data_IF_009417274564
#
_entry.id   IF_009417274564
#
_cell.length_a   1.000
_cell.length_b   1.000
_cell.length_c   1.000
_cell.angle_alpha   90.00
_cell.angle_beta   90.00
_cell.angle_gamma   90.00
#
_symmetry.space_group_name_H-M   'P 1'
#
loop_
_entity.id
_entity.type
_entity.pdbx_description
1 polymer ?
#
# COMPACT_ATOMS: atom_id res chain seq x y z
N UNK A 1 -8.91 10.59 14.59
CA UNK A 1 -8.10 11.14 13.94
C UNK A 1 -6.76 11.22 14.21
N UNK A 2 -5.63 10.86 13.97
CA UNK A 2 -3.83 10.66 14.36
C UNK A 2 -3.45 11.70 13.95
N UNK A 3 -2.36 12.06 15.08
CA UNK A 3 -1.78 13.22 14.95
C UNK A 3 -0.63 13.27 13.91
N UNK A 4 0.01 12.03 13.99
CA UNK A 4 0.83 11.43 12.80
C UNK A 4 0.68 10.45 12.31
N UNK A 5 0.87 9.95 10.83
CA UNK A 5 1.47 9.03 10.42
C UNK A 5 2.43 8.36 9.47
N UNK A 6 2.98 7.21 9.73
CA UNK A 6 4.27 7.04 9.58
C UNK A 6 4.30 5.92 8.94
N UNK A 7 4.99 5.81 7.55
CA UNK A 7 5.00 4.48 6.82
C UNK A 7 6.62 3.86 6.95
N UNK A 8 6.18 2.85 6.91
CA UNK A 8 7.41 1.65 7.17
C UNK A 8 7.43 1.17 5.74
N UNK A 9 8.71 1.33 4.92
CA UNK A 9 9.18 0.73 4.01
C UNK A 9 10.26 0.10 3.96
N UNK A 10 10.51 -0.99 4.38
CA UNK A 10 11.73 -2.10 4.27
C UNK A 10 12.47 -2.41 2.98
N UNK A 11 11.41 -2.47 2.11
CA UNK A 11 11.93 -2.48 0.97
C UNK A 11 11.78 -2.20 -0.65
N UNK A 12 11.82 -0.81 -0.68
CA UNK A 12 11.40 0.08 -1.60
C UNK A 12 11.81 -0.05 -2.78
N UNK A 13 11.53 0.58 -4.08
CA UNK A 13 11.89 0.53 -5.57
C UNK A 13 12.06 1.75 -6.23
N UNK A 14 12.86 1.71 -7.50
CA UNK A 14 12.57 2.33 -8.53
C UNK A 14 11.68 1.78 -8.89
N UNK A 15 10.32 1.89 -9.76
CA UNK A 15 9.45 1.01 -10.36
C UNK A 15 9.44 2.12 -11.84
N UNK A 16 10.32 1.15 -12.73
CA UNK A 16 10.36 1.83 -13.76
C UNK A 16 9.11 0.98 -14.82
N UNK A 17 8.73 1.91 -15.38
CA UNK A 17 7.84 1.86 -16.83
C UNK A 17 8.00 2.36 -17.85
N UNK A 18 8.53 1.23 -19.26
CA UNK A 18 8.29 1.54 -20.19
C UNK A 18 7.48 0.98 -21.27
N UNK A 19 7.53 1.68 -22.15
CA UNK A 19 6.57 1.34 -23.44
C UNK A 19 7.86 1.34 -24.25
N UNK A 20 7.26 0.23 -25.34
CA UNK A 20 7.82 -0.16 -26.50
C UNK A 20 7.21 -0.43 -27.50
N UNK A 21 7.38 0.20 -29.25
CA UNK A 21 6.80 0.13 -30.15
C UNK A 21 6.37 -1.13 -30.61
N UNK A 22 7.12 -2.24 -30.49
CA UNK A 22 7.24 -3.78 -30.46
C UNK A 22 7.85 -4.37 -29.58
N UNK A 23 7.35 -6.05 -29.30
CA UNK A 23 7.95 -6.69 -28.65
C UNK A 23 9.14 -7.71 -29.66
N UNK A 24 10.47 -7.43 -29.58
CA UNK A 24 11.20 -8.89 -30.70
C UNK A 24 11.64 -9.56 -29.21
N UNK A 25 11.80 -10.41 -29.65
CA UNK A 25 12.24 -11.89 -28.07
C UNK A 25 13.82 -12.37 -28.69
N UNK A 26 14.01 -12.07 -29.80
CA UNK A 26 15.26 -12.15 -30.79
C UNK A 26 16.49 -11.08 -30.76
N UNK A 27 15.84 -9.88 -31.07
CA UNK A 27 16.59 -8.68 -31.46
C UNK A 27 16.28 -7.91 -30.19
N UNK A 28 17.33 -6.50 -30.22
CA UNK A 28 17.27 -5.68 -29.15
C UNK A 28 16.10 -5.15 -29.05
N UNK A 29 15.17 -4.76 -27.77
CA UNK A 29 14.28 -3.50 -27.99
C UNK A 29 14.47 -2.49 -27.41
N UNK A 30 14.30 -1.31 -28.34
CA UNK A 30 14.34 -0.04 -27.92
C UNK A 30 12.99 0.49 -27.19
N UNK A 31 13.16 1.37 -26.29
CA UNK A 31 12.03 2.26 -25.62
C UNK A 31 11.76 3.21 -26.24
N UNK A 32 10.28 3.10 -26.48
CA UNK A 32 9.96 4.43 -26.83
C UNK A 32 9.46 5.63 -25.83
N UNK A 33 9.02 5.31 -24.65
CA UNK A 33 9.17 6.11 -23.70
C UNK A 33 9.42 5.29 -21.97
N UNK A 34 10.27 6.29 -21.04
CA UNK A 34 10.34 5.37 -19.95
C UNK A 34 9.91 6.80 -18.92
N UNK A 35 9.38 6.11 -17.81
CA UNK A 35 9.18 6.83 -16.57
C UNK A 35 9.71 6.29 -15.45
N UNK A 36 9.88 7.29 -14.31
CA UNK A 36 10.67 6.34 -12.84
C UNK A 36 9.79 6.81 -12.42
N UNK A 37 9.42 6.12 -10.98
CA UNK A 37 8.68 6.90 -9.61
C UNK A 37 9.54 6.25 -8.63
N UNK A 38 9.47 6.59 -7.39
CA UNK A 38 9.43 6.48 -6.27
C UNK A 38 8.62 5.23 -6.08
N UNK A 39 9.05 3.82 -5.64
CA UNK A 39 7.91 2.96 -5.24
C UNK A 39 8.00 2.14 -4.00
N UNK A 40 7.64 1.17 -3.65
CA UNK A 40 7.54 0.35 -2.91
C UNK A 40 5.98 1.00 -2.04
N UNK A 41 5.16 -0.69 -1.33
CA UNK A 41 3.62 -0.04 -0.73
C UNK A 41 3.54 0.72 -0.07
N UNK A 42 4.55 1.11 1.28
CA UNK A 42 3.95 2.32 1.99
C UNK A 42 4.93 3.75 1.56
N UNK A 43 5.99 3.67 0.17
CA UNK A 43 6.46 4.90 -0.21
C UNK A 43 5.01 5.63 -0.86
N UNK A 44 4.37 4.20 -1.49
CA UNK A 44 3.32 4.63 -2.75
C UNK A 44 2.22 5.24 -1.58
N UNK A 45 2.07 4.91 -0.93
CA UNK A 45 0.61 5.20 0.43
C UNK A 45 1.27 6.53 0.67
N UNK A 46 2.61 6.71 1.27
CA UNK A 46 3.34 8.07 1.16
C UNK A 46 2.96 9.37 0.38
N UNK A 47 2.86 8.74 -1.05
CA UNK A 47 2.81 9.68 -2.38
C UNK A 47 1.07 10.24 -2.44
N UNK A 48 0.55 9.24 -2.19
CA UNK A 48 -1.12 9.18 -2.18
C UNK A 48 -1.43 10.18 -1.27
N UNK A 49 -0.42 9.77 -0.30
CA UNK A 49 -1.42 10.86 1.06
C UNK A 49 -1.23 11.93 0.71
N UNK A 50 0.37 12.54 0.40
CA UNK A 50 0.65 13.93 0.01
C UNK A 50 0.12 14.56 -0.77
N UNK A 51 -0.44 13.70 -1.69
CA UNK A 51 -1.69 13.71 -3.01
C UNK A 51 -2.78 14.19 -2.89
N UNK A 52 -3.25 13.59 -1.68
CA UNK A 52 -4.34 14.18 -1.14
C UNK A 52 -4.43 15.03 0.19
N UNK A 53 -3.11 15.86 0.30
CA UNK A 53 -3.15 16.71 1.18
C UNK A 53 -2.77 15.98 2.70
N UNK A 54 -2.24 14.82 3.01
CA UNK A 54 -2.61 14.35 4.22
C UNK A 54 -1.09 14.34 4.65
N UNK A 55 -0.87 15.17 5.56
CA UNK A 55 1.14 14.78 6.60
C UNK A 55 1.06 13.12 6.91
N UNK A 56 2.05 12.54 5.85
CA UNK A 56 2.79 11.27 7.06
C UNK A 56 4.40 11.40 5.98
N UNK A 57 5.05 11.07 7.27
CA UNK A 57 6.42 10.68 7.12
C UNK A 57 6.53 9.32 6.62
N UNK A 58 7.53 8.56 5.32
CA UNK A 58 7.84 7.82 4.95
C UNK A 58 9.37 7.60 5.67
N UNK A 59 9.13 6.58 6.31
CA UNK A 59 10.65 5.57 6.95
C UNK A 59 10.76 4.39 6.29
N UNK A 60 11.97 4.33 6.46
CA UNK A 60 12.63 2.58 5.40
C UNK A 60 13.57 2.36 5.46
N UNK A 61 14.15 2.08 4.75
CA UNK A 61 15.99 1.60 4.43
C UNK A 61 15.91 1.40 3.09
N UNK A 62 16.87 2.56 2.29
CA UNK A 62 17.04 2.35 1.13
C UNK A 62 19.07 1.90 1.06
N UNK A 63 19.19 1.51 -0.32
CA UNK A 63 20.79 1.39 -0.47
C UNK A 63 20.94 2.66 -1.34
N UNK A 64 22.56 2.95 -0.98
CA UNK A 64 23.08 3.94 -1.09
C UNK A 64 23.32 4.55 -2.82
N UNK A 65 23.71 3.28 -3.44
CA UNK A 65 24.06 3.22 -4.72
C UNK A 65 23.25 4.04 -6.04
N UNK A 66 21.24 4.04 -5.77
CA UNK A 66 20.94 5.13 -6.37
C UNK A 66 20.40 5.88 -5.52
N UNK A 67 20.34 6.08 -4.02
CA UNK A 67 19.31 6.62 -3.25
C UNK A 67 19.10 7.98 -4.06
N UNK A 68 20.08 8.92 -4.19
CA UNK A 68 20.10 10.16 -5.02
C UNK A 68 18.54 10.16 -6.03
N UNK A 69 18.62 9.35 -6.46
CA UNK A 69 17.56 9.14 -7.88
C UNK A 69 16.30 8.97 -6.77
N UNK A 70 15.79 8.19 -6.19
CA UNK A 70 14.43 7.97 -5.15
C UNK A 70 14.58 8.59 -4.60
N UNK A 71 15.24 9.50 -3.55
CA UNK A 71 15.17 10.47 -2.81
C UNK A 71 14.53 12.15 -3.64
N UNK A 72 15.20 11.87 -4.83
CA UNK A 72 14.83 13.52 -5.90
C UNK A 72 13.28 13.16 -6.14
N UNK A 73 12.49 11.80 -6.33
CA UNK A 73 11.42 11.17 -7.03
C UNK A 73 10.93 11.82 -5.51
N UNK A 74 10.93 11.29 -4.39
CA UNK A 74 10.28 11.54 -2.99
C UNK A 74 9.96 13.07 -2.82
N UNK A 75 10.96 13.68 -3.06
CA UNK A 75 11.02 15.20 -2.60
C UNK A 75 9.85 15.88 -4.13
N UNK A 76 10.16 15.13 -4.94
CA UNK A 76 9.46 16.03 -6.36
C UNK A 76 7.52 15.60 -6.04
N UNK A 77 7.33 14.56 -5.14
CA UNK A 77 5.71 14.25 -4.89
C UNK A 77 5.53 14.92 -3.30
N UNK A 78 5.98 15.47 -3.07
CA UNK A 78 6.64 15.98 -1.70
C UNK A 78 6.12 15.65 -0.65
N UNK A 79 6.74 14.22 -0.28
CA UNK A 79 6.62 13.02 0.27
C UNK A 79 7.35 13.68 1.59
N UNK A 80 7.46 13.98 2.69
CA UNK A 80 8.26 13.80 3.86
C UNK A 80 9.06 12.38 4.07
N UNK A 81 10.24 12.77 4.24
CA UNK A 81 10.96 11.26 4.42
C UNK A 81 12.15 11.35 5.03
N UNK A 82 12.69 10.27 5.59
CA UNK A 82 13.96 9.98 6.42
C UNK A 82 13.96 8.16 6.26
N UNK A 83 15.18 8.23 5.58
CA UNK A 83 15.64 6.70 5.03
C UNK A 83 16.90 6.63 5.96
N UNK A 84 17.01 5.12 6.82
CA UNK A 84 18.65 4.71 6.76
C UNK A 84 19.12 4.14 5.45
N UNK A 85 20.01 5.02 5.48
CA UNK A 85 20.85 4.49 4.33
C UNK A 85 21.84 3.25 4.39
N UNK A 86 22.10 2.40 3.63
CA UNK A 86 23.01 1.20 3.47
C UNK A 86 23.62 0.86 2.30
N UNK A 87 24.91 0.01 2.43
CA UNK A 87 25.29 -0.32 1.22
C UNK A 87 24.86 -0.93 -0.14
N UNK A 88 24.61 -1.04 -1.21
CA UNK A 88 23.55 -1.48 -2.17
C UNK A 88 22.74 -0.18 -2.93
N UNK A 89 21.95 -1.13 -3.79
CA UNK A 89 21.01 -0.05 -4.46
C UNK A 89 19.54 -0.33 -3.58
N UNK A 90 18.57 0.86 -4.15
CA UNK A 90 16.93 0.45 -4.27
C UNK A 90 16.99 -0.31 -5.13
N UNK A 91 15.76 -1.41 -5.06
CA UNK A 91 15.96 -2.34 -6.49
C UNK A 91 15.11 -1.57 -7.06
N UNK A 92 14.78 -1.91 -8.46
CA UNK A 92 14.07 -1.42 -9.77
C UNK A 92 13.48 -2.65 -10.07
N UNK A 93 11.99 -1.93 -10.05
CA UNK A 93 11.07 -2.82 -11.03
C UNK A 93 10.71 -2.46 -12.19
N UNK A 94 10.48 -3.48 -13.39
CA UNK A 94 10.12 -3.56 -14.44
C UNK A 94 8.97 -3.33 -14.73
N UNK A 95 8.32 -2.16 -15.26
CA UNK A 95 7.42 -2.31 -16.35
C UNK A 95 6.82 -2.58 -17.64
N UNK A 96 7.09 -3.69 -18.23
CA UNK A 96 7.18 -3.41 -19.84
C UNK A 96 5.79 -3.59 -20.41
N UNK A 97 5.38 -2.11 -21.03
CA UNK A 97 3.98 -1.94 -22.12
C UNK A 97 4.13 -2.34 -23.46
N UNK A 98 3.27 -3.11 -24.04
CA UNK A 98 3.55 -3.87 -25.44
C UNK A 98 2.36 -2.83 -25.85
N UNK A 99 2.40 -2.22 -27.63
CA UNK A 99 1.33 -2.01 -28.15
C UNK A 99 -0.38 -2.87 -28.42
N UNK A 100 -0.14 -4.07 -28.46
CA UNK A 100 -1.17 -4.82 -28.35
C UNK A 100 -1.70 -5.03 -26.94
N UNK A 101 -1.44 -4.01 -26.15
CA UNK A 101 -2.09 -3.57 -24.48
C UNK A 101 -1.64 -5.04 -23.41
N UNK A 102 -0.77 -5.62 -23.53
CA UNK A 102 -0.02 -6.56 -23.03
C UNK A 102 0.91 -5.78 -22.13
N UNK A 103 1.21 -6.75 -21.05
CA UNK A 103 2.38 -5.81 -20.69
C UNK A 103 3.19 -7.20 -19.67
N UNK A 104 4.40 -7.41 -19.33
CA UNK A 104 5.31 -7.52 -18.91
C UNK A 104 5.87 -7.07 -17.22
N UNK A 105 6.00 -7.44 -15.74
CA UNK A 105 6.47 -7.15 -14.77
C UNK A 105 7.55 -8.04 -14.35
N UNK A 106 8.94 -7.37 -13.85
CA UNK A 106 9.79 -8.27 -13.51
C UNK A 106 9.99 -7.12 -12.13
N UNK A 107 9.62 -7.79 -11.22
CA UNK A 107 9.98 -7.55 -9.75
C UNK A 107 11.38 -8.34 -8.67
N UNK A 108 12.31 -7.08 -8.77
CA UNK A 108 13.48 -7.75 -7.82
C UNK A 108 13.38 -7.89 -6.56
N UNK A 109 13.98 -8.93 -6.09
CA UNK A 109 13.84 -9.21 -4.45
C UNK A 109 14.28 -7.76 -3.73
N UNK A 110 15.04 -7.19 -4.23
CA UNK A 110 15.76 -6.52 -3.29
C UNK A 110 16.95 -6.71 -2.55
N UNK A 111 18.01 -6.11 -1.90
CA UNK A 111 19.15 -6.14 -1.14
C UNK A 111 18.86 -7.02 0.79
N UNK A 112 19.64 -7.67 1.14
CA UNK A 112 19.89 -7.89 2.38
C UNK A 112 20.07 -6.75 3.28
N UNK A 113 19.14 -6.89 4.40
CA UNK A 113 19.48 -5.56 5.42
C UNK A 113 20.44 -5.74 6.64
N UNK A 114 21.32 -5.01 6.81
CA UNK A 114 21.96 -5.25 7.65
C UNK A 114 21.49 -5.18 9.22
N UNK A 115 21.97 -5.78 10.47
CA UNK A 115 21.32 -5.76 11.84
C UNK A 115 20.92 -4.43 12.28
N UNK A 116 21.97 -4.02 12.50
CA UNK A 116 22.49 -2.58 12.11
C UNK A 116 21.46 -1.30 11.84
N UNK A 117 21.18 -1.76 10.39
CA UNK A 117 19.92 -0.65 9.68
C UNK A 117 18.97 -0.83 10.09
N UNK A 118 18.31 -2.08 10.95
CA UNK A 118 17.43 -2.33 11.21
C UNK A 118 17.08 -1.54 12.63
N UNK A 119 18.36 -1.65 13.40
CA UNK A 119 18.30 -0.82 14.93
C UNK A 119 18.20 0.72 14.62
N UNK A 120 18.81 1.02 13.53
CA UNK A 120 19.01 2.48 13.08
C UNK A 120 17.39 3.29 13.02
N UNK A 121 16.88 2.57 12.06
CA UNK A 121 15.33 2.63 12.01
C UNK A 121 14.29 2.49 13.02
N UNK A 122 14.72 1.70 13.95
CA UNK A 122 14.00 1.50 15.01
C UNK A 122 14.31 2.62 16.18
N UNK A 123 15.57 3.39 16.11
CA UNK A 123 15.34 4.47 16.46
C UNK A 123 14.89 5.60 16.26
N UNK A 124 15.01 5.57 14.82
CA UNK A 124 14.17 6.61 14.01
C UNK A 124 12.83 6.92 14.65
N UNK A 125 12.44 5.36 14.48
CA UNK A 125 10.55 5.37 14.85
C UNK A 125 10.10 5.42 16.51
N UNK A 126 10.95 5.19 16.92
CA UNK A 126 11.25 5.63 18.23
C UNK A 126 11.38 6.96 18.94
N UNK A 127 12.23 7.59 18.07
CA UNK A 127 11.99 8.90 17.53
C UNK A 127 10.81 9.89 17.70
N UNK A 128 10.42 9.45 16.82
CA UNK A 128 9.19 10.14 16.11
C UNK A 128 7.94 9.31 17.16
N UNK A 129 7.82 8.73 18.22
CA UNK A 129 6.95 8.52 18.95
C UNK A 129 6.99 8.72 20.34
N UNK A 130 8.32 10.07 20.83
CA UNK A 130 8.05 10.26 22.01
C UNK A 130 7.73 11.75 21.84
N UNK A 131 7.55 12.27 20.57
CA UNK A 131 6.73 13.74 20.89
C UNK A 131 4.77 13.78 21.32
N UNK A 132 4.72 12.21 21.44
CA UNK A 132 3.60 11.41 21.76
C UNK A 132 2.54 12.14 20.93
N UNK A 133 0.90 11.52 21.21
CA UNK A 133 -0.43 11.88 20.67
C UNK A 133 -0.40 10.75 19.56
N UNK A 134 -1.92 10.42 19.07
CA UNK A 134 -2.06 9.37 18.43
C UNK A 134 -1.47 9.05 16.80
N UNK A 135 -0.42 8.09 16.83
CA UNK A 135 0.33 7.37 15.54
C UNK A 135 -0.51 6.28 15.11
N UNK A 136 -0.47 6.86 13.85
CA UNK A 136 -0.90 5.49 13.06
C UNK A 136 1.01 5.06 12.17
N UNK A 137 1.12 3.79 12.59
CA UNK A 137 1.93 3.00 12.05
C UNK A 137 1.33 2.52 10.63
N UNK A 138 1.80 2.38 9.35
CA UNK A 138 1.63 1.69 8.14
C UNK A 138 3.01 0.82 7.64
N UNK A 139 2.93 -0.39 8.32
CA UNK A 139 3.38 -1.68 7.80
C UNK A 139 3.21 -1.47 6.27
N UNK A 140 3.81 -1.71 5.31
CA UNK A 140 3.30 -2.21 3.95
C UNK A 140 4.38 -2.84 2.37
N UNK A 141 4.29 -3.39 1.94
CA UNK A 141 5.55 -3.97 0.88
C UNK A 141 5.93 -5.73 1.23
N UNK A 142 6.93 -5.95 0.65
CA UNK A 142 7.44 -7.10 0.45
C UNK A 142 8.42 -7.11 1.78
N UNK A 143 9.34 -8.04 2.26
CA UNK A 143 10.55 -8.37 3.57
C UNK A 143 11.23 -8.36 2.18
N UNK A 144 12.69 -7.76 3.00
CA UNK A 144 14.36 -8.12 2.34
C UNK A 144 14.09 -9.71 2.34
N UNK A 145 15.18 -10.10 1.68
CA UNK A 145 15.72 -11.20 1.69
C UNK A 145 15.79 -11.95 2.78
N UNK A 146 16.09 -11.37 3.34
CA UNK A 146 17.02 -12.03 4.99
C UNK A 146 16.28 -11.70 6.34
N UNK A 147 14.85 -10.40 5.73
CA UNK A 147 13.78 -10.36 7.20
C UNK A 147 12.70 -11.32 7.17
N UNK A 148 12.29 -12.08 7.79
CA UNK A 148 11.50 -13.29 8.16
C UNK A 148 10.08 -12.43 8.64
N UNK A 149 9.04 -13.15 7.97
CA UNK A 149 7.72 -12.90 8.74
C UNK A 149 8.07 -12.68 10.20
N UNK A 150 8.12 -13.40 11.12
CA UNK A 150 8.32 -13.60 12.26
C UNK A 150 9.06 -12.41 13.21
N UNK A 151 10.30 -12.15 12.62
CA UNK A 151 11.22 -11.24 12.62
C UNK A 151 10.72 -9.84 12.54
N UNK A 152 10.08 -9.80 11.54
CA UNK A 152 9.27 -8.42 11.04
C UNK A 152 7.84 -8.39 12.08
N UNK A 153 7.10 -8.84 12.27
CA UNK A 153 5.94 -9.08 13.72
C UNK A 153 6.51 -9.20 15.01
N UNK A 154 7.73 -9.27 15.27
CA UNK A 154 8.37 -8.88 16.79
C UNK A 154 8.87 -7.57 16.71
N UNK A 155 9.44 -6.75 15.04
CA UNK A 155 10.00 -5.49 15.21
C UNK A 155 8.43 -4.78 15.42
N UNK A 156 7.46 -5.00 14.61
CA UNK A 156 6.24 -4.48 14.54
C UNK A 156 5.71 -3.98 15.66
N UNK A 157 5.88 -5.38 16.77
CA UNK A 157 5.17 -5.36 17.96
C UNK A 157 5.98 -4.67 19.01
N UNK A 158 7.06 -4.23 18.93
CA UNK A 158 7.91 -3.86 19.48
C UNK A 158 7.75 -2.45 20.45
N UNK A 159 6.93 -1.86 18.74
CA UNK A 159 6.61 -0.29 18.93
C UNK A 159 4.80 -0.24 19.49
N UNK A 160 4.34 -1.22 20.07
CA UNK A 160 2.80 -1.53 21.15
C UNK A 160 2.96 -0.61 21.70
N UNK A 161 2.31 1.03 21.83
CA UNK A 161 1.62 1.43 23.27
C UNK A 161 0.35 1.96 23.05
N UNK A 162 -0.20 2.50 23.88
CA UNK A 162 -1.91 2.60 23.92
C UNK A 162 -1.92 3.59 22.89
N UNK A 163 -1.25 4.64 22.59
CA UNK A 163 -1.43 5.64 21.53
C UNK A 163 -1.21 5.59 20.11
N UNK A 164 -0.77 3.84 19.84
CA UNK A 164 0.16 3.67 18.52
C UNK A 164 -0.92 2.39 18.02
N UNK A 165 -1.06 2.81 16.53
CA UNK A 165 -1.99 2.19 15.94
C UNK A 165 -1.48 2.03 14.53
N UNK A 166 -1.64 0.10 14.07
CA UNK A 166 -0.79 -0.59 13.31
C UNK A 166 -2.20 -0.35 12.00
N UNK A 167 -1.57 0.12 10.23
CA UNK A 167 -2.36 -0.11 9.44
C UNK A 167 -1.14 -1.33 8.70
N UNK A 168 -1.91 -2.17 8.33
CA UNK A 168 -1.11 -3.26 7.31
C UNK A 168 -1.73 -3.58 6.07
N UNK A 169 -0.77 -3.49 5.07
CA UNK A 169 -0.64 -4.12 3.80
C UNK A 169 0.41 -4.84 3.22
N UNK A 170 0.53 -6.27 3.91
CA UNK A 170 1.01 -7.14 3.28
C UNK A 170 0.75 -8.37 3.17
N UNK A 171 1.85 -9.63 2.28
CA UNK A 171 0.69 -10.73 1.95
C UNK A 171 1.55 -11.85 3.21
N UNK A 172 2.27 -11.76 3.93
CA UNK A 172 2.48 -12.70 4.50
C UNK A 172 2.41 -13.20 6.36
N UNK A 173 1.25 -12.11 7.00
CA UNK A 173 0.90 -12.31 8.18
C UNK A 173 -0.65 -13.08 7.88
N UNK A 174 -0.81 -13.87 8.58
CA UNK A 174 -1.44 -15.16 8.28
C UNK A 174 -2.62 -14.70 10.06
N UNK A 175 -3.72 -14.89 10.57
CA UNK A 175 -5.38 -14.68 10.64
C UNK A 175 -4.55 -14.84 12.54
N UNK A 176 -3.80 -15.68 12.95
CA UNK A 176 -3.29 -15.92 14.39
C UNK A 176 -2.47 -14.55 14.51
N UNK A 177 -1.12 -13.92 13.44
CA UNK A 177 -0.52 -13.20 13.60
C UNK A 177 -1.21 -11.99 14.17
N UNK A 178 -2.86 -11.54 13.18
CA UNK A 178 -3.52 -10.40 13.26
C UNK A 178 -4.16 -10.35 14.59
N UNK A 179 -4.29 -11.43 15.07
CA UNK A 179 -5.37 -11.77 16.85
C UNK A 179 -4.43 -10.93 17.48
N UNK A 180 -3.08 -11.58 17.54
CA UNK A 180 -1.67 -10.88 18.50
C UNK A 180 -1.96 -9.56 17.67
N UNK A 181 -1.49 -8.94 16.68
CA UNK A 181 -0.28 -7.37 16.55
C UNK A 181 -2.17 -6.45 17.22
N UNK A 182 -3.74 -6.94 16.34
CA UNK A 182 -4.93 -6.39 16.66
C UNK A 182 -4.86 -4.70 15.61
N UNK A 183 -4.31 -5.07 14.72
CA UNK A 183 -4.15 -3.79 13.69
C UNK A 183 -5.54 -3.02 13.54
N UNK A 184 -5.73 -1.68 13.50
CA UNK A 184 -6.55 -0.32 13.16
C UNK A 184 -7.06 -0.98 12.06
N UNK A 185 -6.45 -1.28 10.61
CA UNK A 185 -6.63 -1.76 9.24
C UNK A 185 -6.05 -2.69 9.04
N UNK A 186 -6.00 -3.61 8.05
CA UNK A 186 -5.90 -4.49 6.92
C UNK A 186 -6.65 -4.16 5.74
N UNK A 187 -5.97 -4.37 4.50
CA UNK A 187 -6.34 -4.36 3.33
C UNK A 187 -5.52 -5.38 2.24
N UNK A 188 -6.22 -6.73 2.35
CA UNK A 188 -5.69 -7.54 1.72
C UNK A 188 -6.93 -7.91 0.17
N UNK A 189 -6.02 -7.95 -0.67
CA UNK A 189 -6.77 -8.49 -1.73
C UNK A 189 -7.32 -9.84 -1.57
N UNK A 190 -8.04 -10.28 -2.64
CA UNK A 190 -8.30 -11.85 -2.29
C UNK A 190 -7.63 -12.76 -2.10
N UNK A 191 -6.36 -12.74 -3.47
CA UNK A 191 -5.34 -13.46 -3.24
C UNK A 191 -4.52 -14.01 -1.62
N UNK A 192 -4.33 -12.26 -1.68
CA UNK A 192 -3.62 -12.29 -0.15
C UNK A 192 -4.56 -12.45 1.53
N UNK A 193 -6.04 -12.01 1.04
CA UNK A 193 -6.73 -12.91 1.74
C UNK A 193 -6.67 -14.17 2.23
N UNK A 194 -6.96 -14.99 1.42
CA UNK A 194 -7.21 -16.23 0.73
C UNK A 194 -5.60 -17.03 1.53
N UNK A 195 -4.43 -16.26 1.16
CA UNK A 195 -3.69 -16.82 1.90
C UNK A 195 -3.32 -16.63 3.77
N UNK A 196 -3.66 -15.45 3.57
CA UNK A 196 -3.95 -15.41 5.43
C UNK A 196 -4.68 -16.31 6.29
N UNK A 197 -5.95 -16.89 5.42
CA UNK A 197 -7.08 -17.48 6.39
C UNK A 197 -6.34 -19.27 6.13
N UNK A 198 -5.62 -19.07 5.10
CA UNK A 198 -5.36 -20.82 4.84
C UNK A 198 -6.73 -21.97 3.78
N UNK A 199 -7.94 -20.73 3.57
CA UNK A 199 -8.84 -21.26 3.08
C UNK A 199 -9.55 -21.05 1.43
N UNK A 200 -9.91 -21.95 1.04
CA UNK A 200 -10.67 -21.61 -0.16
C UNK A 200 -11.66 -20.92 -0.28
N UNK A 201 -11.70 -19.27 -0.43
CA UNK A 201 -12.89 -18.70 -0.17
C UNK A 201 -12.93 -17.87 -1.62
N UNK A 202 -13.91 -19.40 -2.09
CA UNK A 202 -14.45 -19.24 -3.54
C UNK A 202 -15.95 -18.44 -3.85
N UNK A 203 -16.61 -18.31 -2.30
CA UNK A 203 -18.00 -17.17 -2.75
C UNK A 203 -17.78 -15.95 -2.25
N UNK A 204 -18.88 -15.36 -2.29
CA UNK A 204 -18.39 -13.44 -1.53
C UNK A 204 -19.21 -14.06 -0.15
N UNK A 205 -19.74 -14.83 -0.11
CA UNK A 205 -20.67 -15.15 1.54
C UNK A 205 -19.25 -15.92 2.10
N UNK A 206 -18.45 -16.55 1.89
CA UNK A 206 -17.34 -17.44 2.14
C UNK A 206 -16.68 -16.20 2.68
N UNK A 207 -16.15 -15.49 1.73
CA UNK A 207 -15.60 -13.80 2.07
C UNK A 207 -15.77 -12.88 3.34
N UNK A 208 -17.50 -12.48 3.01
CA UNK A 208 -17.84 -11.72 3.77
C UNK A 208 -18.05 -12.52 5.38
N UNK A 209 -18.16 -14.04 5.51
CA UNK A 209 -18.16 -14.41 7.06
C UNK A 209 -16.80 -14.41 7.40
N UNK A 210 -15.44 -14.44 6.98
CA UNK A 210 -14.10 -14.44 7.47
C UNK A 210 -13.98 -13.02 7.55
N UNK A 211 -14.26 -11.86 6.54
CA UNK A 211 -13.82 -10.75 7.15
C UNK A 211 -15.06 -10.09 8.62
N UNK A 212 -16.47 -10.62 8.70
CA UNK A 212 -16.84 -10.08 10.15
C UNK A 212 -16.39 -10.81 11.21
N UNK A 213 -15.93 -12.51 11.01
CA UNK A 213 -15.38 -12.71 12.26
C UNK A 213 -14.21 -12.16 12.86
N UNK A 214 -13.23 -11.23 11.71
CA UNK A 214 -11.90 -10.75 11.72
C UNK A 214 -12.51 -9.51 12.69
N UNK A 215 -13.29 -8.61 12.91
CA UNK A 215 -13.88 -7.44 13.31
C UNK A 215 -13.41 -7.51 14.81
N UNK A 216 -13.55 -8.64 15.34
CA UNK A 216 -13.31 -8.73 16.80
C UNK A 216 -11.72 -8.47 17.13
N UNK A 217 -10.91 -8.13 16.46
CA UNK A 217 -9.04 -8.32 16.51
C UNK A 217 -9.12 -7.19 15.39
N UNK A 218 -9.05 -7.07 14.70
CA UNK A 218 -8.96 -5.82 13.28
C UNK A 218 -9.97 -4.83 13.24
N UNK A 219 -10.11 -3.77 13.48
CA UNK A 219 -11.09 -2.67 13.27
C UNK A 219 -11.46 -2.36 12.23
N UNK A 220 -10.84 -2.17 10.87
CA UNK A 220 -11.23 -1.94 9.58
C UNK A 220 -10.55 -3.14 8.67
N UNK A 221 -11.13 -3.60 7.91
CA UNK A 221 -11.25 -4.37 6.91
C UNK A 221 -11.71 -4.35 5.52
N UNK A 222 -10.25 -4.26 4.94
CA UNK A 222 -10.72 -3.76 3.61
C UNK A 222 -10.10 -4.91 2.72
N UNK A 223 -11.28 -5.76 1.84
CA UNK A 223 -11.17 -7.10 0.99
C UNK A 223 -11.14 -6.43 -0.60
N UNK A 224 -9.83 -6.10 -1.09
CA UNK A 224 -10.29 -6.13 -2.35
C UNK A 224 -10.26 -6.90 -3.52
N UNK A 225 -11.20 -6.83 -4.28
CA UNK A 225 -11.82 -7.42 -5.12
C UNK A 225 -11.41 -7.50 -6.90
N UNK A 226 -10.48 -6.71 -6.89
CA UNK A 226 -9.95 -6.46 -8.16
C UNK A 226 -11.23 -5.52 -9.04
N UNK A 227 -11.73 -5.53 -10.41
CA UNK A 227 -12.75 -5.26 -10.51
C UNK A 227 -13.94 -5.17 -10.44
N UNK A 228 -14.15 -5.98 -9.18
CA UNK A 228 -15.71 -6.21 -8.10
C UNK A 228 -15.41 -5.19 -7.56
N UNK A 229 -14.92 -4.37 -6.92
CA UNK A 229 -14.82 -3.70 -6.29
C UNK A 229 -14.47 -3.94 -4.62
N UNK A 230 -14.99 -3.89 -3.12
CA UNK A 230 -14.57 -3.67 -2.26
C UNK A 230 -15.73 -4.72 -1.33
N UNK A 231 -15.48 -5.06 -0.17
CA UNK A 231 -15.82 -5.39 0.92
C UNK A 231 -15.28 -4.53 1.72
N UNK A 232 -16.11 -4.46 2.71
CA UNK A 232 -15.31 -3.54 3.77
C UNK A 232 -16.02 -4.06 4.96
N UNK A 233 -15.58 -4.38 5.86
CA UNK A 233 -16.13 -4.63 7.81
C UNK A 233 -15.38 -3.77 8.68
N UNK A 234 -16.34 -3.20 9.83
CA UNK A 234 -15.62 -2.67 10.25
C UNK A 234 -16.78 -1.99 11.83
N UNK A 235 -16.34 -1.27 12.42
CA UNK A 235 -17.25 -0.45 13.55
C UNK A 235 -18.97 -0.83 13.09
N UNK A 236 -18.77 0.28 11.97
CA UNK A 236 -20.12 0.72 11.14
C UNK A 236 -21.15 -0.44 11.19
N UNK A 237 -20.35 -1.72 10.97
CA UNK A 237 -21.12 -2.47 9.68
C UNK A 237 -19.83 -3.53 8.69
N UNK A 238 -20.91 -4.11 7.54
CA UNK A 238 -20.72 -4.61 6.64
C UNK A 238 -21.15 -4.17 5.26
N UNK A 239 -20.47 -3.69 4.40
CA UNK A 239 -20.61 -2.79 2.92
C UNK A 239 -19.85 -3.71 1.55
N UNK A 240 -20.78 -3.55 0.91
CA UNK A 240 -20.13 -4.14 -0.64
C UNK A 240 -20.34 -3.18 -1.24
N UNK A 241 -19.19 -2.87 -1.81
CA UNK A 241 -18.77 -1.16 -2.45
C UNK A 241 -18.34 -1.56 -4.29
N UNK A 242 -19.28 -1.07 -4.99
CA UNK A 242 -18.35 -1.46 -6.98
C UNK A 242 -18.55 -0.06 -7.22
N UNK A 243 -17.90 0.03 -8.18
CA UNK A 243 -17.05 1.16 -9.09
C UNK A 243 -17.97 0.55 -10.42
N UNK A 244 -18.09 1.38 -11.52
CA UNK A 244 -18.45 1.16 -13.13
C UNK A 244 -17.20 0.86 -13.25
N UNK A 245 -17.14 0.07 -14.80
CA UNK A 245 -16.16 -0.23 -15.44
C UNK A 245 -15.47 0.89 -16.11
N UNK A 246 -13.49 1.17 -15.71
CA UNK A 246 -13.50 1.99 -16.52
C UNK A 246 -12.13 1.49 -17.29
N UNK A 247 -11.66 2.13 -17.96
CA UNK A 247 -10.55 2.23 -19.67
C UNK A 247 -9.33 2.05 -18.37
N UNK A 248 -8.75 0.73 -18.21
CA UNK A 248 -7.36 0.56 -16.97
C UNK A 248 -6.46 0.69 -18.17
N UNK A 249 -5.56 1.91 -17.36
CA UNK A 249 -4.21 1.74 -17.83
C UNK A 249 -2.94 1.19 -17.31
N UNK A 250 -2.86 1.05 -16.14
CA UNK A 250 -2.17 0.32 -14.87
C UNK A 250 -2.83 0.14 -13.83
N UNK A 251 -2.89 -1.34 -13.21
CA UNK A 251 -3.15 -1.71 -11.87
C UNK A 251 -2.14 -1.55 -10.78
N UNK A 252 -0.74 -0.90 -11.40
CA UNK A 252 -0.15 -0.96 -10.13
C UNK A 252 -0.50 0.49 -9.43
N UNK A 253 -0.15 -0.16 -7.91
CA UNK A 253 -0.16 0.91 -6.66
C UNK A 253 -1.73 0.77 -6.73
N UNK A 254 -2.82 0.71 -7.16
CA UNK A 254 -4.48 0.52 -7.06
C UNK A 254 -4.59 0.17 -5.72
N UNK A 255 -3.94 -0.96 -5.52
CA UNK A 255 -4.27 -1.09 -3.56
C UNK A 255 -3.33 -0.54 -2.63
N UNK A 256 -2.58 0.03 -2.90
CA UNK A 256 -1.95 1.21 -2.16
C UNK A 256 -2.70 2.54 -2.24
N UNK A 257 -3.18 2.96 -3.37
CA UNK A 257 -4.22 4.09 -3.54
C UNK A 257 -5.30 4.01 -2.70
N UNK A 258 -5.98 2.64 -2.64
CA UNK A 258 -7.15 2.44 -1.89
C UNK A 258 -7.50 2.72 -0.42
N UNK A 259 -6.18 1.93 0.18
CA UNK A 259 -5.52 2.05 1.48
C UNK A 259 -5.40 3.79 1.79
N UNK A 260 -4.07 4.10 1.47
CA UNK A 260 -4.16 5.68 1.60
C UNK A 260 -5.18 7.03 1.68
N UNK A 261 -6.03 6.43 0.68
CA UNK A 261 -7.43 6.81 0.89
C UNK A 261 -8.30 6.99 1.22
N UNK A 262 -8.23 5.68 1.68
CA UNK A 262 -9.25 5.22 3.38
C UNK A 262 -8.52 6.11 4.51
N UNK A 263 -6.95 6.05 4.80
CA UNK A 263 -6.61 6.49 5.94
C UNK A 263 -6.86 7.89 5.65
N UNK A 264 -7.11 8.39 4.35
CA UNK A 264 -6.78 10.02 4.19
C UNK A 264 -8.11 10.52 4.33
N UNK A 265 -9.24 9.35 3.96
CA UNK A 265 -10.83 9.60 4.53
C UNK A 265 -11.20 9.85 5.69
N UNK A 266 -10.44 8.31 6.94
CA UNK A 266 -10.79 8.95 8.00
C UNK A 266 -10.10 10.05 8.90
N UNK A 267 -9.14 10.27 8.63
CA UNK A 267 -7.89 12.03 9.05
C UNK A 267 -8.72 12.95 8.67
N UNK A 268 -9.54 12.82 7.67
CA UNK A 268 -10.40 14.32 7.87
C UNK A 268 -12.16 14.03 8.66
N UNK A 269 -12.18 13.03 9.37
CA UNK A 269 -13.31 12.73 9.85
C UNK A 269 -14.36 12.05 9.31
N UNK A 270 -14.46 11.23 8.13
CA UNK A 270 -15.29 10.74 7.23
C UNK A 270 -15.61 9.81 8.49
N UNK A 271 -17.32 9.30 8.17
CA UNK A 271 -17.58 8.03 8.87
C UNK A 271 -16.80 6.97 7.81
N UNK A 272 -16.39 5.83 8.52
CA UNK A 272 -15.83 4.77 7.59
C UNK A 272 -16.54 3.94 6.55
N UNK A 273 -17.54 3.76 6.49
CA UNK A 273 -18.75 4.00 5.52
C UNK A 273 -18.05 4.81 3.81
N UNK A 274 -17.75 5.57 4.81
CA UNK A 274 -17.65 6.93 3.22
C UNK A 274 -16.47 6.76 3.44
N UNK A 275 -15.71 6.43 4.41
CA UNK A 275 -13.81 6.29 3.92
C UNK A 275 -13.43 4.98 2.85
N UNK A 276 -14.63 3.99 2.86
CA UNK A 276 -14.09 3.16 2.27
C UNK A 276 -14.87 3.47 1.01
N UNK A 277 -16.08 4.38 0.53
CA UNK A 277 -16.23 4.80 -0.61
C UNK A 277 -15.05 5.25 -1.52
N UNK A 278 -15.21 6.74 -0.52
CA UNK A 278 -13.90 7.20 -0.98
C UNK A 278 -12.56 6.67 -1.23
N UNK A 279 -12.18 5.24 -0.83
CA UNK A 279 -11.15 4.68 -1.08
C UNK A 279 -11.47 3.87 -2.33
N UNK A 280 -12.51 2.99 -2.62
CA UNK A 280 -12.92 2.55 -3.97
C UNK A 280 -12.78 3.79 -5.02
N UNK A 281 -13.27 5.19 -4.83
CA UNK A 281 -13.50 6.07 -6.15
C UNK A 281 -11.92 6.30 -6.23
N UNK A 282 -10.68 6.62 -5.49
CA UNK A 282 -9.61 6.78 -5.52
C UNK A 282 -8.61 5.24 -6.17
N UNK A 283 -9.43 4.08 -5.53
CA UNK A 283 -8.37 3.15 -6.24
C UNK A 283 -8.91 2.81 -8.12
N UNK A 284 -10.38 3.33 -8.33
CA UNK A 284 -10.66 3.55 -9.87
C UNK A 284 -10.26 4.33 -10.34
N UNK A 285 -10.10 5.69 -9.73
CA UNK A 285 -10.02 6.57 -10.71
C UNK A 285 -8.02 6.04 -11.02
N UNK A 286 -6.90 5.49 -9.76
CA UNK A 286 -5.87 5.30 -9.81
C UNK A 286 -5.39 4.25 -11.34
N UNK A 287 -6.39 3.51 -11.89
CA UNK A 287 -5.75 2.82 -12.72
C UNK A 287 -6.41 3.47 -14.13
N UNK A 288 -6.91 4.31 -14.40
CA UNK A 288 -6.82 5.38 -15.26
C UNK A 288 -5.33 6.25 -15.60
N UNK A 289 -4.54 5.94 -14.56
CA UNK A 289 -3.37 7.05 -14.61
C UNK A 289 -2.00 5.57 -14.97
N UNK A 290 -1.14 6.53 -16.06
CA UNK A 290 -0.23 5.53 -15.91
C UNK A 290 0.85 5.20 -15.08
N UNK A 291 1.43 3.92 -14.93
CA UNK A 291 2.11 3.54 -14.43
C UNK A 291 2.03 3.76 -12.42
N UNK A 292 3.04 3.90 -11.47
CA UNK A 292 2.23 4.57 -10.54
C UNK A 292 2.08 5.97 -9.83
N UNK A 293 1.11 6.50 -11.37
CA UNK A 293 0.86 8.08 -11.26
C UNK A 293 -0.12 8.31 -9.57
N UNK A 294 0.20 9.58 -8.99
CA UNK A 294 -1.19 9.82 -8.22
C UNK A 294 -2.32 10.24 -8.07
N UNK A 295 -3.05 9.75 -7.55
CA UNK A 295 -4.45 10.35 -7.79
C UNK A 295 -4.51 12.29 -7.17
N UNK A 296 -5.14 12.99 -7.99
CA UNK A 296 -5.74 14.64 -7.33
C UNK A 296 -6.68 13.99 -6.59
N UNK A 297 -6.77 15.06 -5.92
CA UNK A 297 -8.87 15.08 -4.78
C UNK A 297 -10.28 15.16 -6.09
N UNK A 298 -9.38 16.21 -6.94
CA UNK A 298 -10.64 16.13 -7.82
C UNK A 298 -11.16 15.00 -8.84
N UNK A 299 -9.89 14.41 -9.19
CA UNK A 299 -9.81 13.06 -10.23
C UNK A 299 -10.32 12.24 -8.83
N UNK A 300 -10.34 11.66 -7.86
CA UNK A 300 -11.23 11.39 -6.77
C UNK A 300 -12.63 11.24 -6.41
N UNK A 301 -13.00 13.02 -6.45
CA UNK A 301 -14.37 13.43 -6.46
C UNK A 301 -15.08 13.06 -7.66
N UNK A 302 -14.33 13.21 -8.73
CA UNK A 302 -14.88 12.72 -10.34
C UNK A 302 -15.67 11.41 -10.41
N UNK A 303 -14.57 10.20 -9.26
CA UNK A 303 -15.46 9.02 -9.70
C UNK A 303 -16.34 8.66 -8.32
N UNK A 304 -16.71 9.41 -7.47
CA UNK A 304 -17.54 9.27 -5.82
C UNK A 304 -18.57 9.08 -6.54
N UNK A 305 -20.03 9.78 -7.70
CA UNK A 305 -21.01 9.46 -7.56
C UNK A 305 -21.30 7.77 -8.38
N UNK A 306 -20.02 7.47 -9.43
CA UNK A 306 -20.08 6.18 -9.85
C UNK A 306 -20.23 4.79 -8.50
N UNK A 307 -19.69 5.09 -7.69
CA UNK A 307 -19.41 4.17 -6.29
C UNK A 307 -20.99 3.66 -5.77
N UNK A 308 -21.36 2.26 -5.91
CA UNK A 308 -22.52 2.13 -5.18
C UNK A 308 -22.03 1.46 -3.64
N UNK A 309 -22.84 1.75 -2.47
CA UNK A 309 -22.45 1.26 -1.73
C UNK A 309 -24.00 0.22 -1.09
N UNK A 310 -23.71 -0.99 -0.08
CA UNK A 310 -24.56 -1.74 0.03
C UNK A 310 -24.44 -2.36 0.99
N UNK A 311 -24.78 -2.18 2.21
CA UNK A 311 -24.91 -2.62 3.31
C UNK A 311 -24.85 -4.41 3.51
N UNK A 312 -24.54 -5.11 3.60
CA UNK A 312 -24.43 -6.79 4.21
C UNK A 312 -25.29 -6.87 5.42
N UNK A 313 -26.28 -7.26 5.67
CA UNK A 313 -26.74 -7.96 6.59
C UNK A 313 -26.00 -9.20 7.34
#
# INVERSE_FOLDING_TARGET
MFDKIITVTLNPALDVTLWLNALDFVEPNETAREVLYAGGKGVNISRVLASLGVRAKALGICGNDNAGRFISLLDGDGVTHDFVHTDGAVRENLTVNIPDGRFLKINRKGSTVPVEAMHQLRRKLEDELESGGKTLMVFAGSLPPNVTPEGYRSFLLSFRRENVFFALDNAFFKLEDLQEIRPFIVKPNLLEFRKMSGSDLRTEQSIIKLARSMTGYVEHILVSLGPKGLIYAGPEGLYRLHNQPVKVKSTVGAGDTTLAAFLAAVQRGLPASEAARYAVAAGSASVTLDGTDVVSPELVESFLPQISVRMLR
#
